data_IF_630968647839
#
_entry.id   IF_630968647839
#
_cell.length_a   1.000
_cell.length_b   1.000
_cell.length_c   1.000
_cell.angle_alpha   90.00
_cell.angle_beta   90.00
_cell.angle_gamma   90.00
#
_symmetry.space_group_name_H-M   'P 1'
#
loop_
_entity.id
_entity.type
_entity.pdbx_description
1 polymer ?
#
# COMPACT_ATOMS: atom_id res chain seq x y z
N UNK A 1 -0.23 -9.34 -18.60
CA UNK A 1 1.17 -10.33 -17.97
C UNK A 1 2.13 -9.72 -17.82
N UNK A 2 2.59 -8.57 -18.56
CA UNK A 2 3.94 -7.70 -18.47
C UNK A 2 3.89 -6.97 -16.92
N UNK A 3 2.99 -5.80 -16.60
CA UNK A 3 2.82 -5.25 -15.07
C UNK A 3 2.76 -6.34 -14.18
N UNK A 4 1.84 -7.06 -13.98
CA UNK A 4 2.23 -8.36 -12.84
C UNK A 4 3.64 -8.73 -12.63
N UNK A 5 4.25 -9.35 -13.57
CA UNK A 5 5.78 -10.16 -13.96
C UNK A 5 6.80 -8.82 -13.44
N UNK A 6 6.49 -7.57 -14.05
CA UNK A 6 7.73 -6.44 -13.58
C UNK A 6 7.44 -6.51 -11.86
N UNK A 7 6.22 -6.17 -11.67
CA UNK A 7 5.87 -6.18 -9.74
C UNK A 7 7.01 -7.49 -9.10
N UNK A 8 6.52 -8.00 -9.60
CA UNK A 8 7.18 -9.28 -9.10
C UNK A 8 9.04 -9.61 -9.21
N UNK A 9 9.08 -9.00 -10.28
CA UNK A 9 10.31 -9.13 -10.45
C UNK A 9 11.52 -8.06 -9.54
N UNK A 10 10.46 -6.59 -9.30
CA UNK A 10 10.86 -6.17 -8.50
C UNK A 10 11.33 -6.16 -7.08
N UNK A 11 9.81 -6.97 -6.30
CA UNK A 11 10.16 -7.38 -5.32
C UNK A 11 10.99 -8.89 -5.18
N UNK A 12 11.35 -9.35 -6.05
CA UNK A 12 12.24 -10.98 -5.93
C UNK A 12 13.78 -10.33 -6.30
N UNK A 13 14.07 -8.85 -6.74
CA UNK A 13 15.65 -8.62 -6.87
C UNK A 13 15.39 -7.71 -5.49
N UNK A 14 14.76 -6.94 -4.58
CA UNK A 14 14.66 -6.70 -3.19
C UNK A 14 15.11 -7.34 -2.23
N UNK A 15 14.24 -8.53 -2.36
CA UNK A 15 14.18 -10.10 -1.24
C UNK A 15 15.34 -10.90 -1.63
N UNK A 16 16.27 -10.87 -2.80
CA UNK A 16 17.61 -11.54 -3.02
C UNK A 16 18.58 -10.79 -2.44
N UNK A 17 18.79 -8.79 -2.89
CA UNK A 17 19.32 -8.53 -1.98
C UNK A 17 19.45 -8.55 -0.89
N UNK A 18 18.47 -8.24 -0.29
CA UNK A 18 18.07 -7.99 0.91
C UNK A 18 18.72 -9.45 1.92
N UNK A 19 18.58 -10.75 1.50
CA UNK A 19 19.14 -11.45 2.06
C UNK A 19 20.61 -11.95 1.74
N UNK A 20 21.25 -11.34 1.25
CA UNK A 20 22.53 -11.05 1.08
C UNK A 20 23.32 -9.73 1.68
N UNK A 21 21.89 -9.53 2.96
CA UNK A 21 22.72 -8.33 3.33
C UNK A 21 22.67 -6.97 3.35
N UNK A 22 22.10 -6.62 2.08
CA UNK A 22 22.08 -5.30 1.56
C UNK A 22 20.83 -4.48 2.42
N UNK A 23 20.85 -3.82 3.18
CA UNK A 23 20.40 -2.88 4.03
C UNK A 23 19.36 -1.76 3.02
N UNK A 24 20.00 -1.47 2.00
CA UNK A 24 19.12 -0.70 0.71
C UNK A 24 17.94 -1.52 0.42
N UNK A 25 18.28 -2.52 0.17
CA UNK A 25 16.95 -3.37 -0.38
C UNK A 25 15.90 -3.64 0.60
N UNK A 26 16.40 -3.84 1.82
CA UNK A 26 15.32 -4.35 2.95
C UNK A 26 15.16 -2.56 2.83
N UNK A 27 15.53 -1.42 2.92
CA UNK A 27 14.53 -0.21 2.87
C UNK A 27 13.93 -0.28 1.98
N UNK A 28 13.86 -0.57 0.79
CA UNK A 28 12.98 -0.77 -0.45
C UNK A 28 12.10 -1.50 -0.41
N UNK A 29 12.09 -3.13 0.33
CA UNK A 29 11.13 -3.83 0.45
C UNK A 29 9.88 -2.49 1.54
N UNK A 30 10.60 -2.16 2.75
CA UNK A 30 9.85 -1.24 3.43
C UNK A 30 8.95 -0.31 3.22
N UNK A 31 9.70 0.51 2.53
CA UNK A 31 9.04 1.95 1.53
C UNK A 31 7.96 1.22 0.77
N UNK A 32 8.43 0.67 0.07
CA UNK A 32 6.87 -0.48 -1.25
C UNK A 32 5.93 -0.97 -0.37
N UNK A 33 6.09 -1.53 0.60
CA UNK A 33 4.73 -1.58 1.55
C UNK A 33 4.36 -1.15 2.90
N UNK A 34 4.96 -0.08 3.01
CA UNK A 34 4.27 0.57 4.56
C UNK A 34 3.31 0.71 4.29
N UNK A 35 3.03 1.35 3.22
CA UNK A 35 1.43 2.08 3.13
C UNK A 35 0.05 0.91 3.34
N UNK A 36 0.89 -0.01 2.34
CA UNK A 36 -0.38 -1.36 2.65
C UNK A 36 -0.21 -1.78 3.64
N UNK A 37 0.88 -2.35 4.73
CA UNK A 37 0.56 -2.68 5.81
C UNK A 37 -0.41 -1.97 6.72
N UNK A 38 -0.33 -0.27 6.99
CA UNK A 38 -0.79 0.59 7.59
C UNK A 38 -2.57 0.25 6.63
N UNK A 39 -2.79 0.78 5.81
CA UNK A 39 -3.84 0.48 5.52
C UNK A 39 -4.48 -1.02 5.79
N UNK A 40 -4.25 -2.14 5.79
CA UNK A 40 -4.52 -3.17 6.45
C UNK A 40 -4.91 -3.10 7.80
N UNK A 41 -3.70 -2.21 9.01
CA UNK A 41 -4.21 -2.41 10.11
C UNK A 41 -5.45 -1.41 10.95
N UNK A 42 -5.76 -0.15 9.80
CA UNK A 42 -6.83 0.92 9.78
C UNK A 42 -7.78 -0.26 9.18
N UNK A 43 -8.05 -1.18 8.63
CA UNK A 43 -9.02 -1.74 7.78
C UNK A 43 -9.71 -2.97 9.19
N UNK A 44 -8.05 -3.27 10.01
CA UNK A 44 -8.38 -4.11 10.82
C UNK A 44 -8.68 -3.62 12.54
N UNK A 45 -9.05 -1.90 12.04
CA UNK A 45 -9.38 -1.11 13.20
C UNK A 45 -8.17 -1.22 14.57
N UNK A 46 -7.35 -1.72 14.27
CA UNK A 46 -5.84 -1.41 15.62
C UNK A 46 -6.08 -0.30 16.19
N UNK A 47 -6.09 -0.34 17.35
CA UNK A 47 -6.24 1.15 18.53
C UNK A 47 -4.78 2.22 17.82
N UNK A 48 -4.56 3.69 17.67
CA UNK A 48 -3.46 4.01 17.49
C UNK A 48 -2.76 3.87 18.15
N UNK A 49 -2.50 3.68 19.74
CA UNK A 49 -1.55 3.62 20.39
C UNK A 49 -0.65 2.06 20.22
N UNK A 50 -1.09 1.60 19.73
CA UNK A 50 -0.81 -0.27 19.21
C UNK A 50 -0.12 0.32 17.72
N UNK A 51 -0.94 1.08 16.79
CA UNK A 51 -0.70 1.30 15.42
C UNK A 51 1.27 0.67 15.05
N UNK A 52 2.27 1.45 15.91
CA UNK A 52 3.53 1.68 15.54
C UNK A 52 3.75 0.50 15.90
N UNK A 53 3.40 -0.39 16.77
CA UNK A 53 4.29 -1.77 17.59
C UNK A 53 3.64 -3.13 16.59
N UNK A 54 2.63 -3.08 16.22
CA UNK A 54 1.66 -4.01 15.36
C UNK A 54 2.70 -3.75 13.58
N UNK A 55 2.74 -2.16 13.10
CA UNK A 55 3.56 -2.11 12.31
C UNK A 55 5.21 -2.62 12.42
N UNK A 56 5.47 -2.39 13.38
CA UNK A 56 7.27 -2.95 13.48
C UNK A 56 6.92 -4.73 13.39
N UNK A 57 6.04 -5.19 14.31
CA UNK A 57 5.81 -6.44 13.93
C UNK A 57 5.54 -6.94 12.75
N UNK A 58 4.91 -6.65 11.89
CA UNK A 58 5.21 -7.00 10.56
C UNK A 58 6.04 -7.41 9.59
N UNK A 59 7.10 -6.31 9.68
CA UNK A 59 8.16 -5.92 9.09
C UNK A 59 9.43 -6.72 9.85
N UNK A 60 9.16 -6.53 11.10
CA UNK A 60 10.24 -8.01 11.89
C UNK A 60 10.09 -9.17 11.30
N UNK A 61 8.67 -9.91 11.32
CA UNK A 61 8.42 -11.13 10.93
C UNK A 61 8.73 -11.39 9.35
N UNK A 62 8.52 -10.29 8.40
CA UNK A 62 8.90 -10.13 7.14
C UNK A 62 10.35 -10.50 7.18
N UNK A 63 11.43 -9.85 7.96
CA UNK A 63 12.42 -10.00 7.78
C UNK A 63 13.19 -11.15 8.29
N UNK A 64 12.73 -12.05 9.43
CA UNK A 64 12.78 -12.88 9.90
C UNK A 64 12.78 -14.30 8.66
N UNK A 65 11.48 -14.06 7.73
CA UNK A 65 11.06 -15.09 7.25
C UNK A 65 11.84 -14.62 6.11
N UNK A 66 12.07 -13.81 5.51
CA UNK A 66 12.86 -13.27 4.65
C UNK A 66 13.77 -14.67 3.84
N UNK A 67 14.23 -15.26 4.68
CA UNK A 67 15.54 -16.45 4.16
C UNK A 67 14.53 -18.02 3.55
N UNK A 68 13.24 -17.64 4.16
CA UNK A 68 12.66 -19.33 3.92
C UNK A 68 11.08 -18.82 2.80
N UNK A 69 11.12 -17.28 2.60
CA UNK A 69 9.79 -16.89 1.47
C UNK A 69 10.34 -17.75 0.40
N UNK A 70 9.85 -19.08 -0.19
CA UNK A 70 9.65 -19.54 -1.44
C UNK A 70 8.97 -18.82 -2.23
N UNK A 71 7.95 -18.93 -2.41
CA UNK A 71 7.25 -18.27 -3.04
C UNK A 71 7.26 -16.32 -2.92
N UNK A 72 8.05 -15.99 -3.93
CA UNK A 72 8.50 -14.46 -3.89
C UNK A 72 7.38 -13.76 -4.58
N UNK A 73 6.77 -14.33 -5.40
CA UNK A 73 5.89 -13.81 -6.03
C UNK A 73 3.93 -13.48 -5.62
N UNK A 74 4.39 -13.59 -4.09
CA UNK A 74 3.03 -14.04 -3.10
C UNK A 74 3.47 -12.95 -2.38
N UNK A 75 4.54 -12.16 -2.53
CA UNK A 75 4.48 -11.44 -0.88
C UNK A 75 3.74 -10.49 -0.47
N UNK A 76 2.78 -10.01 -1.66
CA UNK A 76 1.48 -9.18 -0.77
C UNK A 76 0.57 -10.15 -0.55
N UNK A 77 0.32 -10.89 -0.53
CA UNK A 77 -0.42 -12.14 -0.06
C UNK A 77 -0.30 -12.72 1.08
N UNK A 78 1.11 -12.40 1.29
CA UNK A 78 1.89 -12.79 2.58
C UNK A 78 1.95 -12.06 3.76
N UNK A 79 2.09 -10.89 3.15
CA UNK A 79 1.90 -9.34 3.78
C UNK A 79 0.59 -9.25 4.67
N UNK A 80 -0.81 -9.55 3.52
CA UNK A 80 -1.94 -9.40 4.39
C UNK A 80 -1.88 -10.29 5.39
N UNK A 81 -1.67 -11.94 5.10
CA UNK A 81 -1.96 -12.60 5.90
C UNK A 81 -1.10 -12.31 7.44
N UNK A 82 0.01 -12.02 7.41
CA UNK A 82 0.63 -11.68 8.72
C UNK A 82 0.23 -10.25 9.14
N UNK A 83 -0.28 -9.35 8.58
CA UNK A 83 -0.69 -7.92 9.07
C UNK A 83 -2.17 -8.58 9.70
N UNK A 84 -2.88 -8.86 8.76
CA UNK A 84 -4.40 -9.19 9.22
C UNK A 84 -4.51 -10.02 10.74
N UNK A 85 -3.71 -10.87 10.55
CA UNK A 85 -3.71 -12.05 11.45
C UNK A 85 -2.81 -11.52 13.36
N UNK A 86 -1.98 -10.50 12.67
CA UNK A 86 -1.46 -9.73 13.81
C UNK A 86 -2.12 -8.43 14.40
N UNK A 87 -3.14 -8.06 13.61
CA UNK A 87 -3.34 -7.10 13.67
C UNK A 87 -5.14 -7.11 14.44
N UNK A 88 -5.93 -8.57 14.18
CA UNK A 88 -6.83 -8.93 15.11
C UNK A 88 -6.74 -10.07 16.28
N UNK A 89 -5.80 -9.93 16.34
CA UNK A 89 -5.12 -10.37 17.58
C UNK A 89 -4.98 -9.22 18.32
N UNK A 90 -4.45 -8.54 18.10
CA UNK A 90 -3.89 -6.54 18.83
C UNK A 90 -5.22 -6.32 19.06
N UNK A 91 -5.93 -5.71 18.03
CA UNK A 91 -7.19 -5.13 18.55
C UNK A 91 -8.44 -6.13 19.68
N UNK A 92 -8.43 -7.83 19.86
CA UNK A 92 -8.85 -8.15 21.09
C UNK A 92 -8.65 -8.10 22.04
N UNK A 93 -7.04 -8.11 21.85
CA UNK A 93 -6.37 -7.98 23.58
C UNK A 93 -6.35 -6.56 23.70
N UNK A 94 -6.76 -6.00 22.95
CA UNK A 94 -6.73 -4.09 23.52
C UNK A 94 -8.22 -4.14 23.82
N UNK A 95 -9.19 -4.82 23.32
CA UNK A 95 -10.59 -4.54 24.12
C UNK A 95 -10.81 -5.56 25.55
N UNK A 96 -9.73 -6.33 25.96
CA UNK A 96 -9.85 -6.89 27.13
C UNK A 96 -8.85 -6.12 28.41
N UNK A 97 -7.84 -4.88 27.64
CA UNK A 97 -7.64 -3.94 28.67
C UNK A 97 -8.59 -3.60 29.14
N UNK A 98 -7.68 -3.26 30.73
CA UNK A 98 -8.82 -2.56 31.80
C UNK A 98 -8.39 -0.64 31.31
N UNK A 99 -9.40 -0.09 30.56
CA UNK A 99 -8.91 1.60 30.53
C UNK A 99 -8.70 1.80 31.95
N UNK A 100 -7.66 2.15 31.90
CA UNK A 100 -7.49 3.53 32.53
C UNK A 100 -7.35 5.07 32.63
N UNK A 101 -8.22 5.55 32.14
CA UNK A 101 -8.61 6.58 32.04
C UNK A 101 -10.10 6.70 30.92
N UNK A 102 -10.92 7.38 31.08
CA UNK A 102 -11.65 7.90 30.38
C UNK A 102 -12.03 8.16 29.20
N UNK A 103 -12.08 7.30 28.28
CA UNK A 103 -12.76 7.68 27.11
C UNK A 103 -12.46 6.27 26.25
N UNK A 104 -13.62 5.54 26.56
CA UNK A 104 -14.04 4.11 25.69
C UNK A 104 -14.79 4.88 24.63
N UNK A 105 -13.99 5.02 23.42
CA UNK A 105 -14.68 5.17 22.04
C UNK A 105 -14.83 3.55 21.83
N UNK A 106 -15.75 3.48 21.82
CA UNK A 106 -16.68 2.09 21.31
C UNK A 106 -16.23 1.57 20.10
N UNK A 107 -14.89 1.15 20.24
CA UNK A 107 -14.87 0.89 18.93
C UNK A 107 -15.42 -0.21 18.49
N UNK A 108 -16.29 -0.13 17.34
CA UNK A 108 -17.59 -0.46 16.72
C UNK A 108 -16.50 -1.72 16.13
N UNK A 109 -16.76 -3.26 16.64
CA UNK A 109 -16.62 -4.18 16.00
C UNK A 109 -16.99 -4.52 14.25
N UNK A 110 -15.75 -4.70 13.61
CA UNK A 110 -16.13 -4.32 12.28
C UNK A 110 -16.76 -5.77 11.56
N UNK A 111 -18.27 -5.42 10.77
CA UNK A 111 -18.90 -6.63 10.08
C UNK A 111 -17.72 -7.14 9.19
N UNK A 112 -17.48 -8.34 9.59
CA UNK A 112 -16.45 -9.37 8.64
C UNK A 112 -17.01 -9.35 7.56
N UNK A 113 -17.87 -8.85 7.10
CA UNK A 113 -18.16 -8.66 5.25
C UNK A 113 -17.73 -7.59 5.07
N UNK A 114 -17.23 -6.16 6.40
CA UNK A 114 -17.12 -5.00 5.75
C UNK A 114 -15.71 -4.86 5.43
N UNK A 115 -15.23 -6.04 7.01
CA UNK A 115 -13.35 -6.28 6.73
C UNK A 115 -12.91 -6.80 5.58
N UNK A 116 -13.16 -7.21 4.78
CA UNK A 116 -13.21 -8.29 3.46
C UNK A 116 -12.96 -7.23 2.64
N UNK A 117 -14.13 -6.40 2.60
CA UNK A 117 -13.81 -5.40 1.38
C UNK A 117 -12.87 -4.20 1.65
N UNK A 118 -12.85 -3.75 2.53
CA UNK A 118 -11.69 -2.96 3.06
C UNK A 118 -10.24 -3.84 3.43
N UNK A 119 -9.78 -5.03 3.29
CA UNK A 119 -8.67 -5.48 2.90
C UNK A 119 -8.67 -5.54 1.62
N UNK A 120 -9.76 -5.85 0.75
CA UNK A 120 -9.55 -5.88 -0.58
C UNK A 120 -9.34 -4.42 -1.35
N UNK A 121 -9.87 -3.31 -0.79
CA UNK A 121 -9.11 -2.22 -1.03
C UNK A 121 -8.27 -1.66 -0.86
N UNK A 122 -7.75 -2.60 0.31
CA UNK A 122 -6.28 -2.11 0.24
C UNK A 122 -5.07 -2.84 -0.41
N UNK A 123 -5.74 -4.21 -1.02
CA UNK A 123 -4.66 -5.00 -2.25
C UNK A 123 -4.90 -3.92 -3.73
N UNK A 124 -5.91 -3.40 -3.67
CA UNK A 124 -6.24 -2.74 -5.08
C UNK A 124 -5.66 -1.41 -5.03
N UNK A 125 -6.08 -0.92 -3.56
CA UNK A 125 -4.90 0.87 -3.29
C UNK A 125 -3.17 0.32 -3.32
N UNK A 126 -3.22 -0.64 -3.35
CA UNK A 126 -1.25 -1.40 -3.30
C UNK A 126 -1.19 -1.24 -4.65
N UNK A 127 -2.02 -2.05 -5.22
CA UNK A 127 -1.53 -2.24 -6.60
C UNK A 127 -1.45 -1.00 -7.65
N UNK A 128 -2.88 -0.23 -7.59
CA UNK A 128 -2.56 1.36 -7.90
C UNK A 128 -1.59 1.99 -7.80
N UNK A 129 -0.88 2.06 -6.46
CA UNK A 129 0.30 2.70 -6.12
C UNK A 129 1.86 2.43 -6.81
N UNK A 130 1.77 0.87 -6.55
CA UNK A 130 3.09 0.49 -7.16
C UNK A 130 3.16 0.77 -8.92
N UNK A 131 1.71 0.52 -9.05
CA UNK A 131 1.94 0.71 -10.75
C UNK A 131 1.84 2.16 -11.26
N UNK A 132 1.80 2.94 -10.66
CA UNK A 132 2.31 4.44 -10.68
C UNK A 132 3.93 5.00 -11.22
N UNK A 133 4.57 4.10 -10.59
CA UNK A 133 6.01 3.47 -10.59
C UNK A 133 6.47 3.57 -12.51
N UNK A 134 5.70 2.49 -12.82
CA UNK A 134 5.78 2.59 -13.79
C UNK A 134 5.26 3.75 -15.02
N UNK A 135 4.45 4.57 -14.54
CA UNK A 135 4.42 6.05 -15.28
C UNK A 135 5.83 6.62 -15.66
N UNK A 136 5.77 7.40 -16.83
CA UNK A 136 6.28 8.46 -17.17
C UNK A 136 6.24 9.55 -16.17
N UNK A 137 7.50 10.29 -15.33
CA UNK A 137 7.59 11.20 -14.59
C UNK A 137 6.09 11.98 -14.24
N UNK A 138 6.05 12.55 -15.47
CA UNK A 138 5.00 13.50 -15.92
C UNK A 138 3.37 12.90 -15.55
N UNK A 139 3.37 11.59 -15.87
CA UNK A 139 2.06 11.18 -15.77
C UNK A 139 1.96 10.61 -13.89
N UNK A 140 3.23 10.64 -13.48
CA UNK A 140 3.10 9.66 -11.93
C UNK A 140 2.61 11.30 -11.32
N UNK A 141 3.29 12.44 -11.49
CA UNK A 141 3.40 13.56 -10.66
C UNK A 141 1.74 13.88 -11.10
N UNK A 142 1.36 14.04 -11.89
CA UNK A 142 -0.18 14.49 -12.80
C UNK A 142 -1.06 13.91 -12.00
N UNK A 143 -1.14 12.11 -11.99
CA UNK A 143 -2.35 11.20 -11.16
C UNK A 143 -2.11 11.32 -9.33
N UNK A 144 -1.05 11.55 -9.07
CA UNK A 144 -0.49 11.77 -7.56
C UNK A 144 -0.83 13.16 -7.14
N UNK A 145 -0.64 14.31 -7.78
CA UNK A 145 -1.82 15.78 -7.61
C UNK A 145 -3.28 15.91 -7.65
N UNK A 146 -3.88 14.95 -8.62
CA UNK A 146 -5.24 15.28 -8.80
C UNK A 146 -5.95 14.39 -7.95
N UNK A 147 -5.42 13.49 -7.43
CA UNK A 147 -5.76 12.04 -7.18
C UNK A 147 -5.41 11.43 -5.72
N UNK A 148 -4.08 11.61 -5.54
CA UNK A 148 -3.69 10.98 -4.25
C UNK A 148 -3.44 12.36 -3.09
N UNK A 149 -3.59 14.00 -3.27
CA UNK A 149 -3.50 14.72 -2.41
C UNK A 149 -4.57 14.63 -1.83
N UNK A 150 -4.97 15.29 -0.59
CA UNK A 150 -5.92 15.78 -0.15
C UNK A 150 -5.18 17.20 0.93
N UNK A 151 -6.75 18.41 0.89
CA UNK A 151 -7.18 18.25 -0.37
C UNK A 151 -6.44 17.91 -2.12
N UNK A 152 -7.37 17.64 -3.02
CA UNK A 152 -6.24 17.32 -4.47
C UNK A 152 -5.93 18.77 -5.47
N UNK A 153 -4.87 18.97 -5.76
CA UNK A 153 -4.60 20.32 -6.62
C UNK A 153 -5.81 20.70 -7.36
N UNK A 154 -5.09 21.95 -7.76
CA UNK A 154 -6.34 22.64 -8.76
C UNK A 154 -5.16 22.30 -10.08
N UNK A 155 -6.46 22.14 -11.48
CA UNK A 155 -6.00 21.84 -12.72
C UNK A 155 -4.70 23.20 -13.03
N UNK A 156 -4.91 24.46 -12.37
CA UNK A 156 -3.63 25.37 -12.81
C UNK A 156 -2.92 25.07 -12.44
N UNK A 157 -2.49 24.30 -10.80
CA UNK A 157 -1.41 24.36 -10.12
C UNK A 157 -0.86 23.62 -10.54
N UNK A 158 -1.53 22.44 -11.00
CA UNK A 158 -0.60 21.08 -11.47
C UNK A 158 0.14 21.32 -13.46
N UNK A 159 -1.09 22.48 -14.09
CA UNK A 159 -0.02 22.30 -15.28
C UNK A 159 0.87 23.48 -15.41
N UNK A 160 1.32 24.25 -14.21
CA UNK A 160 2.31 25.15 -13.55
C UNK A 160 3.19 24.49 -13.03
N UNK A 161 3.20 23.25 -12.43
CA UNK A 161 4.28 22.48 -12.17
C UNK A 161 4.89 21.84 -12.98
N UNK A 162 4.30 21.24 -13.77
CA UNK A 162 4.36 20.18 -15.16
C UNK A 162 4.87 21.11 -16.23
N UNK A 163 4.92 22.49 -16.28
CA UNK A 163 5.18 23.33 -17.20
C UNK A 163 4.54 23.20 -18.40
N UNK A 164 3.31 22.65 -18.18
CA UNK A 164 1.96 22.11 -19.67
C UNK A 164 0.94 23.60 -19.65
N UNK A 165 0.62 23.59 -20.92
CA UNK A 165 -0.59 24.35 -20.85
C UNK A 165 -1.96 24.16 -20.30
N UNK A 166 -2.73 24.88 -19.57
CA UNK A 166 -3.94 24.77 -18.48
C UNK A 166 -5.06 23.81 -19.71
N UNK A 167 -4.80 24.34 -20.73
CA UNK A 167 -6.04 23.46 -21.76
C UNK A 167 -5.52 22.03 -22.26
N UNK A 168 -4.09 21.95 -22.12
CA UNK A 168 -3.66 20.67 -22.41
C UNK A 168 -3.53 19.85 -21.37
N UNK A 169 -3.96 20.05 -20.04
CA UNK A 169 -4.14 19.44 -18.70
C UNK A 169 -5.51 17.76 -19.39
N UNK A 170 -6.94 18.28 -19.50
CA UNK A 170 -7.84 16.91 -19.73
C UNK A 170 -7.24 16.35 -20.91
N UNK A 171 -6.45 16.41 -22.05
CA UNK A 171 -5.69 15.65 -23.11
C UNK A 171 -4.48 14.50 -22.07
N UNK A 172 -4.00 15.43 -21.29
CA UNK A 172 -2.67 14.69 -20.51
C UNK A 172 -2.86 13.88 -19.71
N UNK A 173 -4.21 14.31 -18.81
CA UNK A 173 -4.80 13.82 -17.98
C UNK A 173 -5.18 12.42 -18.83
N UNK A 174 -6.23 12.33 -19.73
CA UNK A 174 -6.62 11.13 -19.99
C UNK A 174 -5.77 10.12 -20.77
N UNK A 175 -4.89 10.46 -21.54
CA UNK A 175 -3.61 9.88 -21.97
C UNK A 175 -2.92 9.42 -20.64
N UNK A 176 -2.81 9.86 -19.32
CA UNK A 176 -1.74 9.27 -18.03
C UNK A 176 -3.01 8.37 -18.01
N UNK A 177 -3.96 8.40 -17.40
CA UNK A 177 -5.42 7.41 -17.03
C UNK A 177 -5.21 6.56 -17.82
N UNK A 178 -5.41 6.31 -19.23
CA UNK A 178 -5.63 5.41 -19.95
C UNK A 178 -4.27 5.10 -19.70
N UNK A 179 -3.19 4.53 -19.96
CA UNK A 179 -1.64 4.25 -19.94
C UNK A 179 -1.86 3.45 -18.80
N UNK A 180 -2.75 4.05 -17.35
CA UNK A 180 -2.78 3.32 -16.18
C UNK A 180 -3.19 2.33 -16.49
N UNK A 181 -4.72 2.52 -16.75
CA UNK A 181 -5.75 1.45 -16.71
C UNK A 181 -4.98 0.39 -17.64
N UNK A 182 -4.28 0.45 -18.92
CA UNK A 182 -3.84 -0.47 -19.18
C UNK A 182 -2.78 -1.79 -18.39
N UNK A 183 -2.03 -0.52 -17.95
CA UNK A 183 -1.18 -1.44 -16.75
C UNK A 183 -1.88 -1.98 -15.72
N UNK A 184 -3.59 -1.73 -15.07
CA UNK A 184 -3.54 -2.78 -14.26
C UNK A 184 -4.36 -3.41 -14.75
N UNK A 185 -5.13 -2.90 -15.70
CA UNK A 185 -6.04 -4.45 -16.67
C UNK A 185 -4.88 -5.73 -16.94
N UNK A 186 -3.62 -5.36 -17.00
CA UNK A 186 -2.60 -6.39 -16.91
C UNK A 186 -1.99 -7.19 -15.86
N UNK A 187 -2.28 -6.39 -14.46
CA UNK A 187 -2.44 -7.30 -13.46
C UNK A 187 -3.76 -7.89 -13.33
N UNK A 188 -4.06 -8.18 -13.72
CA UNK A 188 -5.39 -8.80 -13.53
C UNK A 188 -6.44 -7.55 -12.60
N UNK A 189 -6.59 -6.37 -12.58
CA UNK A 189 -7.49 -5.58 -11.99
C UNK A 189 -8.69 -5.02 -13.10
N UNK A 190 -9.86 -4.81 -12.73
CA UNK A 190 -10.96 -4.59 -13.82
C UNK A 190 -11.06 -3.33 -14.87
#
# INVERSE_FOLDING_TARGET
MAGRDEQGQIDRKLIAQARAGDTQAWRGLVDRHSRFVAAILRACRVPEDDQADAFQYVFVEMFRNLAALEDVDNLPAWIRTVASRHAIRTRESSQKRPVTGAESALAAVPDDANLETELELAEVEHKVRLSLGFLSATCRTLVERLFLEDPPRAYAEVAEELGLAIGSIGATRQRCLSHLEKLLRSQGLP
#
